data_IF_239855536736
#
_entry.id   IF_239855536736
#
_cell.length_a   1.000
_cell.length_b   1.000
_cell.length_c   1.000
_cell.angle_alpha   90.00
_cell.angle_beta   90.00
_cell.angle_gamma   90.00
#
_symmetry.space_group_name_H-M   'P 1'
#
loop_
_entity.id
_entity.type
_entity.pdbx_description
1 polymer ?
#
# COMPACT_ATOMS: atom_id res chain seq x y z
N UNK A 1 -4.77 3.58 -1.56
CA UNK A 1 -4.97 2.00 -0.74
C UNK A 1 -4.90 1.35 -1.99
N UNK A 2 -4.01 -0.18 -1.91
CA UNK A 2 -4.35 -1.19 -2.59
C UNK A 2 -4.32 -2.26 -1.67
N UNK A 3 -4.65 -3.40 -2.58
CA UNK A 3 -4.91 -4.80 -1.49
C UNK A 3 -6.37 -5.34 -2.21
N UNK A 4 -6.10 -6.75 -2.32
CA UNK A 4 -7.19 -7.55 -2.26
C UNK A 4 -7.62 -7.70 -1.40
N UNK A 5 -9.18 -7.73 -0.94
CA UNK A 5 -10.09 -8.16 0.42
C UNK A 5 -10.72 -10.21 0.44
N UNK A 6 -10.57 -10.32 1.33
CA UNK A 6 -11.05 -11.95 1.31
C UNK A 6 -12.35 -11.37 2.35
N UNK A 7 -13.27 -12.36 2.21
CA UNK A 7 -15.09 -12.14 2.96
C UNK A 7 -14.35 -12.11 4.73
N UNK A 8 -13.03 -12.70 5.15
CA UNK A 8 -12.92 -12.50 6.43
C UNK A 8 -11.96 -11.36 6.80
N UNK A 9 -11.80 -10.32 5.98
CA UNK A 9 -11.27 -9.02 5.76
C UNK A 9 -9.53 -9.04 6.29
N UNK A 10 -9.17 -10.26 5.55
CA UNK A 10 -7.40 -10.24 5.30
C UNK A 10 -7.05 -9.43 4.05
N UNK A 11 -6.39 -8.96 3.80
CA UNK A 11 -6.12 -8.02 2.73
C UNK A 11 -4.53 -8.59 2.43
N UNK A 12 -4.71 -9.27 0.92
CA UNK A 12 -4.35 -10.15 0.19
C UNK A 12 -2.99 -9.21 -0.99
N UNK A 13 -1.77 -10.25 -1.21
CA UNK A 13 -1.08 -9.11 -2.14
C UNK A 13 -1.37 -9.42 -3.26
N UNK A 14 -1.04 -8.26 -3.92
CA UNK A 14 -1.50 -7.55 -5.42
C UNK A 14 -0.15 -7.50 -6.53
N UNK A 15 -0.40 -7.86 -7.56
CA UNK A 15 0.81 -7.45 -8.77
C UNK A 15 0.91 -6.01 -8.96
N UNK A 16 2.08 -5.31 -9.32
CA UNK A 16 2.19 -4.12 -10.21
C UNK A 16 2.47 -3.09 -8.87
N UNK A 17 2.88 -3.55 -8.23
CA UNK A 17 2.97 -2.34 -7.07
C UNK A 17 3.63 -1.04 -7.35
N UNK A 18 5.01 -1.50 -8.24
CA UNK A 18 5.59 -0.40 -8.80
C UNK A 18 5.10 0.59 -9.38
N UNK A 19 4.39 0.01 -10.76
CA UNK A 19 3.28 1.23 -11.29
C UNK A 19 2.27 2.20 -10.26
N UNK A 20 1.62 0.97 -9.13
CA UNK A 20 0.75 1.54 -8.39
C UNK A 20 1.38 2.99 -7.80
N UNK A 21 2.81 2.83 -7.23
CA UNK A 21 3.84 3.30 -6.28
C UNK A 21 3.93 5.18 -6.89
N UNK A 22 4.21 4.46 -8.36
CA UNK A 22 4.51 5.90 -9.23
C UNK A 22 3.35 6.43 -9.84
N UNK A 23 2.18 6.06 -9.71
CA UNK A 23 0.96 6.76 -10.18
C UNK A 23 0.61 7.43 -9.04
N UNK A 24 0.65 6.94 -7.82
CA UNK A 24 0.74 7.77 -6.46
C UNK A 24 1.44 8.95 -6.26
N UNK A 25 2.66 8.45 -6.41
CA UNK A 25 3.30 9.88 -6.55
C UNK A 25 3.57 10.77 -7.31
N UNK A 26 3.33 10.36 -8.67
CA UNK A 26 2.77 11.35 -10.02
C UNK A 26 1.36 12.04 -9.44
N UNK A 27 0.26 11.51 -9.39
CA UNK A 27 -1.01 12.01 -7.67
C UNK A 27 -0.53 12.58 -6.66
N UNK A 28 0.42 13.24 -6.64
CA UNK A 28 0.44 13.97 -5.53
C UNK A 28 -0.15 13.01 -3.96
N UNK A 29 0.18 11.75 -3.94
CA UNK A 29 -0.36 10.97 -2.69
C UNK A 29 0.87 11.35 -1.76
N UNK A 30 0.35 11.50 -0.99
CA UNK A 30 1.68 11.44 0.15
C UNK A 30 1.44 9.81 1.04
N UNK A 31 0.68 9.39 1.44
CA UNK A 31 0.63 7.82 2.11
C UNK A 31 -0.21 7.13 1.06
N UNK A 32 0.81 5.76 0.78
CA UNK A 32 0.40 4.37 0.32
C UNK A 32 -0.10 3.39 1.33
N UNK A 33 -1.22 2.56 1.01
CA UNK A 33 -1.84 1.50 2.16
C UNK A 33 -1.21 0.04 1.31
N UNK A 34 -0.17 -0.51 1.60
CA UNK A 34 0.11 -1.60 0.99
C UNK A 34 -0.28 -2.91 1.64
N UNK A 35 -0.45 -3.78 1.24
CA UNK A 35 -0.52 -5.38 2.02
C UNK A 35 0.56 -6.01 2.59
N UNK A 36 0.65 -6.53 3.63
CA UNK A 36 2.19 -6.95 4.29
C UNK A 36 3.12 -7.95 3.16
N UNK A 37 2.47 -8.69 3.24
CA UNK A 37 3.10 -9.89 1.89
C UNK A 37 3.50 -9.33 0.76
N UNK A 38 3.26 -8.00 0.15
CA UNK A 38 3.95 -7.16 -1.16
C UNK A 38 5.72 -6.82 -0.60
N UNK A 39 6.00 -6.63 0.68
CA UNK A 39 7.56 -6.31 1.03
C UNK A 39 8.81 -6.85 0.23
N UNK A 40 8.15 -8.03 -0.51
CA UNK A 40 8.97 -8.54 -1.43
C UNK A 40 8.73 -7.40 -2.64
N UNK A 41 7.61 -7.24 -3.14
CA UNK A 41 7.78 -6.29 -4.31
C UNK A 41 8.30 -4.86 -4.29
N UNK A 42 8.00 -4.71 -3.07
CA UNK A 42 8.34 -3.35 -2.09
C UNK A 42 10.05 -3.26 -2.70
N UNK A 43 10.88 -4.09 -2.16
CA UNK A 43 12.22 -4.03 -2.04
C UNK A 43 13.00 -3.89 -3.54
N UNK A 44 11.92 -4.09 -4.82
CA UNK A 44 12.27 -3.98 -6.36
C UNK A 44 12.30 -2.55 -6.45
N UNK A 45 11.28 -1.73 -5.79
CA UNK A 45 11.09 -0.24 -5.90
C UNK A 45 11.71 0.49 -5.86
N UNK A 46 12.47 1.27 -6.29
CA UNK A 46 13.40 2.33 -6.08
C UNK A 46 13.37 3.26 -5.13
N UNK A 47 14.27 3.62 -4.28
CA UNK A 47 14.67 4.40 -3.04
C UNK A 47 13.53 5.92 -3.21
N UNK A 48 14.16 6.52 -4.28
CA UNK A 48 13.54 7.95 -5.04
C UNK A 48 11.58 7.75 -5.13
N UNK A 49 11.25 6.39 -4.80
CA UNK A 49 9.92 6.66 -4.88
C UNK A 49 9.37 6.28 -3.78
N UNK A 50 10.34 5.33 -2.86
CA UNK A 50 10.06 5.08 -1.47
C UNK A 50 10.70 6.05 -0.33
N UNK A 51 11.74 7.10 -0.50
CA UNK A 51 11.60 8.04 -0.07
C UNK A 51 10.79 9.44 -0.01
N UNK A 52 9.63 9.18 -1.03
CA UNK A 52 8.53 10.53 -1.17
C UNK A 52 7.05 9.92 -0.73
N UNK A 53 7.11 8.45 -0.58
CA UNK A 53 5.78 8.45 -0.33
C UNK A 53 5.85 7.59 1.47
N UNK A 54 5.02 7.87 1.82
CA UNK A 54 4.20 7.42 3.74
C UNK A 54 3.90 5.64 3.03
N UNK A 55 4.86 4.57 3.26
CA UNK A 55 4.40 3.53 2.85
C UNK A 55 3.99 2.78 4.18
N UNK A 56 2.59 2.30 4.36
CA UNK A 56 1.95 1.54 5.43
C UNK A 56 1.92 0.15 4.91
N UNK A 57 2.23 -0.67 5.50
CA UNK A 57 2.17 -2.27 5.57
C UNK A 57 0.79 -2.39 6.18
N UNK A 58 -0.27 -3.15 5.81
CA UNK A 58 -1.18 -3.94 6.86
C UNK A 58 -1.71 -5.23 6.40
N UNK A 59 -1.93 -6.23 7.53
CA UNK A 59 -2.79 -7.42 6.95
C UNK A 59 -3.88 -7.32 7.25
N UNK A 60 -4.81 -6.54 7.92
CA UNK A 60 -6.41 -6.56 7.99
C UNK A 60 -6.90 -5.59 7.63
N UNK A 61 -8.42 -5.73 6.85
CA UNK A 61 -8.97 -4.53 6.98
C UNK A 61 -9.18 -3.30 7.96
N UNK A 62 -9.36 -3.37 9.40
CA UNK A 62 -9.84 -2.73 10.31
C UNK A 62 -8.38 -1.96 10.57
N UNK A 63 -7.50 -2.30 10.46
CA UNK A 63 -5.98 -1.67 10.38
C UNK A 63 -6.09 -0.33 9.08
N UNK A 64 -6.57 -1.11 8.08
CA UNK A 64 -6.94 0.25 7.02
C UNK A 64 -8.09 1.34 7.62
N UNK A 65 -9.16 0.65 8.24
CA UNK A 65 -10.48 1.32 8.32
C UNK A 65 -9.99 2.70 9.33
N UNK A 66 -9.05 2.04 10.38
CA UNK A 66 -8.52 2.83 11.53
C UNK A 66 -7.18 4.34 11.18
N UNK A 67 -6.41 3.65 9.45
CA UNK A 67 -5.55 4.59 9.11
C UNK A 67 -6.06 5.24 8.12
N UNK A 68 -7.70 5.00 7.26
CA UNK A 68 -8.29 5.63 6.42
C UNK A 68 -9.32 6.53 6.62
N UNK A 69 -9.70 6.69 7.95
CA UNK A 69 -11.42 7.09 8.10
C UNK A 69 -11.02 8.29 9.13
N UNK A 70 -11.06 9.48 8.75
CA UNK A 70 -11.14 10.44 10.13
C UNK A 70 -12.07 9.87 11.08
N UNK A 71 -11.85 10.72 12.29
CA UNK A 71 -12.83 10.42 13.36
C UNK A 71 -14.47 11.00 13.05
#
# INVERSE_FOLDING_TARGET
>A
MTGEITLRGEITPIGGLKEKMLAALRGGIKTVIIPDDNERELSEVPDKIKGKLNVIKVKWIDEVLDIALEK
#
